data_IF_574420891809
#
_entry.id   IF_574420891809
#
_cell.length_a   1.000
_cell.length_b   1.000
_cell.length_c   1.000
_cell.angle_alpha   90.00
_cell.angle_beta   90.00
_cell.angle_gamma   90.00
#
_symmetry.space_group_name_H-M   'P 1'
#
loop_
_entity.id
_entity.type
_entity.pdbx_description
1 polymer ?
#
# COMPACT_ATOMS: atom_id res chain seq x y z
N UNK A 1 -6.58 28.14 5.15
CA UNK A 1 -6.60 26.55 5.91
C UNK A 1 -4.98 26.41 5.45
N UNK A 2 -4.34 26.57 6.59
CA UNK A 2 -2.86 25.55 6.27
C UNK A 2 -2.61 24.77 5.86
N UNK A 3 -1.44 24.11 5.29
CA UNK A 3 -0.52 23.00 5.06
C UNK A 3 -0.95 21.96 5.48
N UNK A 4 -1.08 21.41 6.95
CA UNK A 4 -1.50 20.37 7.32
C UNK A 4 -3.02 19.94 7.23
N UNK A 5 -3.88 21.03 7.63
CA UNK A 5 -4.92 20.92 7.49
C UNK A 5 -5.64 20.62 5.54
N UNK A 6 -5.01 20.73 5.29
CA UNK A 6 -5.10 20.48 3.25
C UNK A 6 -4.38 19.32 3.39
N UNK A 7 -3.65 18.40 4.30
CA UNK A 7 -3.26 17.26 4.35
C UNK A 7 -3.88 16.27 4.70
N UNK A 8 -4.71 16.90 5.91
CA UNK A 8 -5.89 15.95 6.55
C UNK A 8 -7.14 15.35 6.02
N UNK A 9 -7.78 16.81 5.04
CA UNK A 9 -8.37 16.66 4.10
C UNK A 9 -8.57 15.63 2.92
N UNK A 10 -7.02 15.81 2.17
CA UNK A 10 -6.63 15.35 1.34
C UNK A 10 -6.77 13.56 1.77
N UNK A 11 -6.18 13.17 3.01
CA UNK A 11 -5.87 11.90 3.66
C UNK A 11 -7.36 10.98 3.54
N UNK A 12 -8.22 11.50 4.06
CA UNK A 12 -9.63 11.17 4.14
C UNK A 12 -10.34 10.78 2.29
N UNK A 13 -9.99 11.16 1.48
CA UNK A 13 -10.19 10.86 0.06
C UNK A 13 -9.05 9.70 -0.58
N UNK A 14 -8.09 9.80 0.05
CA UNK A 14 -6.87 8.66 -0.41
C UNK A 14 -7.14 7.73 0.41
N UNK A 15 -7.79 7.50 1.39
CA UNK A 15 -8.19 6.55 2.50
C UNK A 15 -9.15 5.90 2.12
N UNK A 16 -10.22 6.64 1.31
CA UNK A 16 -11.45 5.86 0.55
C UNK A 16 -11.40 5.23 -0.60
N UNK A 17 -10.20 5.77 -1.19
CA UNK A 17 -9.83 4.93 -2.84
C UNK A 17 -8.61 3.85 -2.54
N UNK A 18 -7.61 3.90 -1.77
CA UNK A 18 -7.12 2.54 -0.69
C UNK A 18 -7.97 1.45 -0.05
N UNK A 19 -8.38 1.69 0.74
CA UNK A 19 -9.28 1.05 1.62
C UNK A 19 -10.69 1.26 1.76
N UNK A 20 -11.59 0.82 -0.16
CA UNK A 20 -12.75 1.24 0.45
C UNK A 20 -13.95 0.73 1.05
N UNK A 21 -13.92 -0.52 1.78
CA UNK A 21 -14.13 -1.54 2.43
C UNK A 21 -13.75 -0.90 4.49
N UNK A 22 -12.99 0.15 4.28
CA UNK A 22 -13.26 0.66 5.96
C UNK A 22 -11.72 0.30 6.39
N UNK A 23 -11.12 -0.45 5.77
CA UNK A 23 -9.48 -1.37 6.05
C UNK A 23 -8.77 -0.23 6.74
N UNK A 24 -7.85 -1.05 7.88
CA UNK A 24 -6.63 -0.44 8.30
C UNK A 24 -5.57 0.49 7.17
N UNK A 25 -5.67 2.12 7.72
CA UNK A 25 -4.83 2.59 6.72
C UNK A 25 -3.13 1.47 6.95
N UNK A 26 -2.66 1.25 7.57
CA UNK A 26 -1.67 0.51 7.44
C UNK A 26 -1.64 -0.77 7.58
N UNK A 27 -2.40 -1.45 7.33
CA UNK A 27 -2.71 -3.04 7.00
C UNK A 27 -2.43 -3.79 8.14
N UNK A 28 -4.00 -4.32 8.35
CA UNK A 28 -3.95 -5.62 9.41
C UNK A 28 -3.46 -5.03 10.76
N UNK A 29 -3.35 -6.35 11.39
CA UNK A 29 -3.48 -6.55 13.11
C UNK A 29 -1.46 -5.64 13.24
N UNK A 30 -0.68 -5.71 11.72
CA UNK A 30 0.54 -4.29 12.53
C UNK A 30 0.03 -2.83 12.31
N UNK A 31 -1.12 -2.41 11.32
CA UNK A 31 -1.37 -1.18 11.97
C UNK A 31 -1.95 -0.62 13.23
N UNK A 32 -2.89 -1.21 14.00
CA UNK A 32 -3.39 -1.14 15.38
C UNK A 32 -1.89 -0.58 16.59
N UNK A 33 -0.90 -1.56 16.46
CA UNK A 33 0.21 -1.27 17.00
C UNK A 33 0.58 -0.37 17.54
N UNK A 34 1.06 0.53 16.01
CA UNK A 34 1.59 1.58 16.11
C UNK A 34 0.38 2.69 16.63
N UNK A 35 -0.48 2.68 16.43
CA UNK A 35 -1.32 3.47 16.99
C UNK A 35 -1.71 3.21 18.62
N UNK A 36 -1.32 1.98 19.17
CA UNK A 36 -1.65 1.86 20.59
C UNK A 36 -0.37 2.52 21.38
N UNK A 37 0.41 2.59 20.80
CA UNK A 37 2.30 2.59 21.16
C UNK A 37 2.60 4.21 20.91
N UNK A 38 2.03 4.68 20.28
CA UNK A 38 2.42 6.06 19.57
C UNK A 38 1.18 6.61 18.77
N UNK A 39 0.24 7.13 19.32
CA UNK A 39 -1.45 7.54 18.48
C UNK A 39 -0.90 8.48 17.23
N UNK A 40 -0.32 9.45 18.39
CA UNK A 40 0.10 10.85 17.47
C UNK A 40 0.70 10.90 16.42
N UNK A 41 2.12 9.87 16.67
CA UNK A 41 2.93 9.65 15.92
C UNK A 41 2.28 8.71 14.52
N UNK A 42 1.65 8.06 14.69
CA UNK A 42 1.16 6.98 13.82
C UNK A 42 0.52 8.11 12.79
N UNK A 43 -0.49 8.97 13.78
CA UNK A 43 -1.82 10.05 12.89
C UNK A 43 -1.05 10.73 11.95
N UNK A 44 -0.27 11.14 12.21
CA UNK A 44 1.20 12.36 11.71
C UNK A 44 1.58 11.38 10.03
N UNK A 45 1.91 10.45 10.54
CA UNK A 45 2.84 9.57 9.13
C UNK A 45 1.80 9.57 8.39
N UNK A 46 0.22 8.88 8.74
CA UNK A 46 -0.75 8.55 7.84
C UNK A 46 -1.06 9.82 7.18
N UNK A 47 -0.83 11.27 7.83
CA UNK A 47 -1.99 12.32 7.31
C UNK A 47 -0.57 12.94 6.18
N UNK A 48 0.48 12.56 6.91
CA UNK A 48 1.99 13.57 5.57
C UNK A 48 2.04 12.36 4.74
N UNK A 49 2.02 10.97 4.37
CA UNK A 49 1.82 9.91 3.73
C UNK A 49 0.87 10.03 2.72
N UNK A 50 -0.47 9.79 3.21
CA UNK A 50 -1.78 9.89 2.10
C UNK A 50 -2.22 11.30 1.87
N UNK A 51 -1.97 12.60 2.70
CA UNK A 51 -2.98 13.68 2.26
C UNK A 51 -1.72 14.42 1.97
N UNK A 52 -0.37 14.03 2.30
CA UNK A 52 1.00 15.10 1.79
C UNK A 52 1.32 14.54 0.50
N UNK A 53 1.94 13.23 0.14
CA UNK A 53 2.19 12.15 -0.60
C UNK A 53 1.23 11.85 -1.75
N UNK A 54 0.49 10.78 -0.93
CA UNK A 54 -0.37 10.34 -2.28
C UNK A 54 -1.27 11.11 -2.70
N UNK A 55 -2.37 11.82 -2.09
CA UNK A 55 -2.83 12.75 -2.46
C UNK A 55 -2.77 13.94 -3.41
N UNK A 56 -1.22 13.72 -4.00
CA UNK A 56 -0.93 15.09 -4.77
C UNK A 56 -1.57 14.48 -6.21
N UNK A 57 -1.70 15.75 -6.89
CA UNK A 57 -1.88 15.28 -8.47
C UNK A 57 -0.93 15.01 -9.61
N UNK A 58 0.60 15.34 -9.13
CA UNK A 58 1.47 15.38 -10.01
C UNK A 58 1.16 13.78 -10.72
N UNK A 59 1.05 12.70 -9.82
CA UNK A 59 1.21 11.29 -10.03
C UNK A 59 -0.15 10.63 -9.36
N UNK A 60 -0.66 9.27 -10.55
CA UNK A 60 -2.16 8.96 -9.73
C UNK A 60 -1.72 7.92 -8.70
N UNK A 61 -2.74 7.81 -7.81
CA UNK A 61 -2.84 6.53 -6.96
C UNK A 61 -2.31 5.61 -7.49
N UNK A 62 -2.77 4.97 -8.82
CA UNK A 62 -2.78 3.90 -9.60
C UNK A 62 -1.48 3.46 -9.37
N UNK A 63 -0.75 4.05 -10.10
CA UNK A 63 0.47 4.87 -10.45
C UNK A 63 1.45 4.77 -8.79
N UNK A 64 1.00 5.42 -7.79
CA UNK A 64 1.70 5.36 -6.67
C UNK A 64 1.39 3.75 -6.00
N UNK A 65 0.37 3.19 -5.69
CA UNK A 65 0.48 2.10 -5.04
C UNK A 65 1.66 1.00 -6.22
N UNK A 66 1.40 0.87 -7.32
CA UNK A 66 2.12 -0.14 -7.43
C UNK A 66 3.79 0.06 -7.37
N UNK A 67 4.16 1.12 -7.63
CA UNK A 67 5.74 2.02 -7.12
C UNK A 67 5.76 1.73 -5.61
N UNK A 68 4.66 1.13 -5.24
CA UNK A 68 4.71 0.93 -3.18
C UNK A 68 4.75 -0.38 -3.18
N UNK A 69 4.33 -1.05 -4.04
CA UNK A 69 4.46 -2.45 -4.42
C UNK A 69 6.01 -3.37 -4.79
N UNK A 70 6.40 -2.75 -5.47
CA UNK A 70 7.47 -2.85 -6.64
C UNK A 70 8.76 -2.42 -5.42
N UNK A 71 8.31 -1.38 -4.30
CA UNK A 71 9.80 -0.81 -3.35
C UNK A 71 9.37 -2.13 -1.95
N UNK A 72 8.52 -2.54 -1.89
CA UNK A 72 8.03 -3.44 -0.49
C UNK A 72 8.48 -5.00 -1.24
N UNK A 73 8.31 -5.38 -2.41
CA UNK A 73 9.02 -6.46 -3.14
C UNK A 73 10.35 -6.21 -2.68
N UNK A 74 11.39 -4.99 -3.11
CA UNK A 74 12.58 -4.87 -3.30
C UNK A 74 12.93 -4.87 -1.93
N UNK A 75 12.40 -4.72 -0.67
CA UNK A 75 12.74 -4.42 0.60
C UNK A 75 12.42 -5.87 1.56
N UNK A 76 11.75 -6.99 0.81
CA UNK A 76 11.30 -7.95 1.81
C UNK A 76 10.17 -6.93 2.89
N UNK A 77 9.13 -6.34 2.27
CA UNK A 77 8.17 -5.37 3.15
C UNK A 77 7.26 -6.53 4.14
N UNK A 78 7.30 -7.52 4.32
CA UNK A 78 6.37 -8.19 4.67
C UNK A 78 4.81 -8.11 4.98
N UNK A 79 4.29 -8.32 6.04
CA UNK A 79 2.71 -8.12 5.49
C UNK A 79 2.27 -6.77 4.93
N UNK A 80 3.24 -5.58 4.84
CA UNK A 80 2.99 -4.38 4.65
C UNK A 80 2.24 -4.96 2.74
N UNK A 81 3.72 -5.46 2.29
CA UNK A 81 3.47 -6.35 0.74
C UNK A 81 1.87 -7.01 0.61
N UNK A 82 1.52 -7.84 1.58
CA UNK A 82 -0.12 -8.21 0.85
C UNK A 82 -1.10 -6.54 1.35
N UNK A 83 -1.06 -6.44 2.40
CA UNK A 83 -1.56 -4.85 2.23
C UNK A 83 -2.00 -4.17 0.87
N UNK A 84 0.07 -3.98 0.43
CA UNK A 84 -0.30 -2.82 -0.55
C UNK A 84 -0.79 -3.90 -2.18
N UNK A 85 -0.46 -4.73 -1.88
CA UNK A 85 -1.16 -5.67 -3.42
C UNK A 85 -2.40 -5.66 -3.34
N UNK A 86 -3.20 -5.69 -2.09
CA UNK A 86 -4.94 -5.65 -1.63
C UNK A 86 -5.22 -3.70 -1.98
N UNK A 87 -4.36 -2.63 -1.66
CA UNK A 87 -4.22 -1.32 -2.21
C UNK A 87 -4.60 -1.43 -3.78
N UNK A 88 -2.90 -2.16 -4.29
CA UNK A 88 -3.11 -2.45 -5.94
C UNK A 88 -4.53 -2.65 -6.70
N UNK A 89 -5.11 -3.30 -6.04
CA UNK A 89 -6.41 -4.23 -6.32
C UNK A 89 -7.33 -3.10 -6.77
N UNK A 90 -6.93 -2.48 -5.46
CA UNK A 90 -8.41 -2.04 -4.98
C UNK A 90 -8.39 -0.75 -5.92
N UNK A 91 -7.44 -0.09 -6.12
CA UNK A 91 -7.39 1.01 -7.32
C UNK A 91 -7.24 0.70 -8.69
N UNK A 92 -7.07 -0.62 -8.84
CA UNK A 92 -7.76 -1.10 -10.72
C UNK A 92 -6.79 -2.10 -10.84
N UNK A 93 -5.18 -1.91 -10.61
CA UNK A 93 -4.20 -3.17 -11.24
C UNK A 93 -5.02 -4.44 -11.14
N UNK A 94 -4.58 -5.50 -12.15
CA UNK A 94 -5.41 -6.53 -12.39
C UNK A 94 -4.29 -7.75 -11.00
N UNK A 95 -4.90 -8.90 -10.71
CA UNK A 95 -3.88 -10.15 -10.41
C UNK A 95 -2.58 -10.43 -11.69
N UNK A 96 -2.88 -10.42 -13.01
CA UNK A 96 -2.28 -10.79 -14.24
C UNK A 96 -1.05 -9.65 -14.31
N UNK A 97 -1.73 -8.29 -13.76
CA UNK A 97 -0.63 -7.06 -14.10
C UNK A 97 0.50 -7.07 -12.68
N UNK A 98 -0.46 -7.48 -11.72
CA UNK A 98 0.55 -7.59 -10.22
C UNK A 98 1.96 -8.78 -10.38
N UNK A 99 1.18 -9.85 -10.96
CA UNK A 99 2.14 -11.03 -10.99
C UNK A 99 3.03 -10.66 -12.33
N UNK A 100 2.83 -9.76 -13.16
CA UNK A 100 4.13 -9.26 -13.90
C UNK A 100 4.93 -8.63 -13.40
N UNK A 101 4.83 -7.49 -12.32
CA UNK A 101 5.66 -6.56 -11.67
C UNK A 101 6.42 -7.32 -11.02
N UNK A 102 5.82 -8.58 -9.92
CA UNK A 102 6.62 -9.58 -9.35
C UNK A 102 7.51 -10.44 -9.95
N UNK A 103 7.18 -11.02 -11.48
CA UNK A 103 7.92 -11.24 -12.10
C UNK A 103 9.01 -11.06 -12.92
N UNK A 104 9.03 -9.43 -13.07
CA UNK A 104 10.36 -8.72 -13.44
C UNK A 104 11.51 -8.25 -12.44
N UNK A 105 10.52 -7.98 -11.27
CA UNK A 105 11.47 -7.65 -10.00
C UNK A 105 12.74 -8.83 -9.85
N UNK A 106 11.93 -10.39 -10.08
CA UNK A 106 13.34 -10.90 -10.38
C UNK A 106 14.89 -10.80 -10.72
N UNK A 107 14.57 -9.89 -11.61
CA UNK A 107 15.82 -9.85 -12.43
C UNK A 107 16.15 -8.37 -11.57
N UNK A 108 16.03 -7.53 -10.80
CA UNK A 108 16.49 -6.20 -10.55
C UNK A 108 16.50 -6.32 -9.02
N UNK A 109 15.65 -7.42 -8.30
CA UNK A 109 15.43 -7.46 -6.61
C UNK A 109 16.30 -8.69 -5.79
N UNK A 110 16.43 -9.80 -7.06
CA UNK A 110 16.55 -10.91 -7.22
C UNK A 110 15.67 -11.92 -6.78
N UNK A 111 16.04 -13.01 -7.05
CA UNK A 111 14.45 -14.28 -7.31
C UNK A 111 14.07 -14.40 -5.53
N UNK A 112 14.99 -14.66 -4.27
CA UNK A 112 14.64 -14.92 -3.36
C UNK A 112 13.23 -13.80 -2.94
N UNK A 113 13.17 -12.38 -2.99
CA UNK A 113 12.03 -11.42 -2.62
C UNK A 113 10.92 -11.18 -3.95
N UNK A 114 11.08 -11.95 -4.99
CA UNK A 114 9.73 -12.37 -5.87
C UNK A 114 9.20 -13.53 -5.29
N UNK A 115 9.75 -14.73 -4.94
CA UNK A 115 9.63 -16.18 -4.40
C UNK A 115 8.50 -15.41 -2.95
N UNK A 116 9.00 -14.68 -2.39
CA UNK A 116 8.33 -14.38 -1.07
C UNK A 116 7.55 -13.63 -1.86
N UNK A 117 7.18 -12.64 -2.67
CA UNK A 117 6.01 -11.74 -3.12
C UNK A 117 5.07 -12.76 -3.71
N UNK A 118 5.44 -13.48 -4.37
CA UNK A 118 4.08 -14.76 -5.13
C UNK A 118 3.56 -15.61 -3.77
N UNK A 119 4.00 -15.63 -3.14
CA UNK A 119 3.70 -15.86 -1.75
C UNK A 119 2.23 -15.18 -1.16
N UNK A 120 2.75 -14.03 -0.82
CA UNK A 120 2.13 -12.99 -0.58
C UNK A 120 0.99 -12.43 -1.74
N UNK A 121 1.09 -12.50 -2.35
CA UNK A 121 0.30 -12.17 -3.70
C UNK A 121 -0.93 -13.28 -3.90
N UNK A 122 -0.21 -14.98 -3.44
CA UNK A 122 -1.43 -16.01 -3.61
C UNK A 122 -2.63 -15.83 -2.47
N UNK A 123 -1.89 -15.45 -1.30
CA UNK A 123 -2.56 -15.08 -0.07
C UNK A 123 -3.46 -13.92 -0.33
N UNK A 124 -3.03 -12.81 -0.54
CA UNK A 124 -3.77 -11.66 -1.14
C UNK A 124 -5.21 -12.36 -2.43
N UNK A 125 -4.92 -12.81 -2.94
CA UNK A 125 -5.71 -13.20 -4.10
C UNK A 125 -7.14 -14.38 -3.87
N UNK A 126 -5.99 -15.65 -3.08
CA UNK A 126 -7.44 -16.33 -2.45
C UNK A 126 -7.99 -15.88 -1.76
N UNK A 127 -7.51 -15.23 -0.17
CA UNK A 127 -8.85 -14.13 0.07
C UNK A 127 -9.75 -13.64 -0.50
N UNK A 128 -9.50 -13.50 -1.58
CA UNK A 128 -10.35 -12.26 -2.35
C UNK A 128 -11.09 -13.32 -3.75
N UNK A 129 -10.82 -14.30 -3.88
CA UNK A 129 -11.23 -15.35 -4.47
C UNK A 129 -10.72 -15.34 -5.87
N UNK A 130 -9.60 -14.72 -6.30
CA UNK A 130 -9.38 -14.07 -7.80
C UNK A 130 -8.58 -15.55 -8.12
#
# INVERSE_FOLDING_TARGET
MDRYEAMEQRRAEVQAMLHPDGGQPLGGSGGSAGADLAPDVSDMMLTVIQGGVYGRPQLDIKTRAICTVAALIATDGGRYLENWIGNALNVGWSKEEIVEVISQLAFYCGVPNSVNAYGAAKAVFDARGL
#
